data_IF_072579626957
#
_entry.id   IF_072579626957
#
_cell.length_a   1.000
_cell.length_b   1.000
_cell.length_c   1.000
_cell.angle_alpha   90.00
_cell.angle_beta   90.00
_cell.angle_gamma   90.00
#
_symmetry.space_group_name_H-M   'P 1'
#
loop_
_entity.id
_entity.type
_entity.pdbx_description
1 polymer ?
#
# COMPACT_ATOMS: atom_id res chain seq x y z
N UNK A 1 17.61 -3.85 -8.67
CA UNK A 1 17.56 -3.05 -9.13
C UNK A 1 15.97 -2.24 -8.62
N UNK A 2 14.76 -3.18 -8.68
CA UNK A 2 13.28 -2.69 -8.11
C UNK A 2 13.26 -1.83 -6.92
N UNK A 3 14.40 -2.48 -5.79
CA UNK A 3 14.59 -1.69 -4.53
C UNK A 3 15.52 -0.18 -5.05
N UNK A 4 16.40 -0.15 -5.37
CA UNK A 4 17.05 1.12 -6.08
C UNK A 4 16.08 2.28 -6.68
N UNK A 5 14.83 1.39 -7.63
CA UNK A 5 14.26 2.26 -8.00
C UNK A 5 13.28 3.09 -6.97
N UNK A 6 12.27 1.80 -6.35
CA UNK A 6 11.35 1.80 -5.68
C UNK A 6 11.97 2.94 -4.50
N UNK A 7 13.16 2.99 -3.60
CA UNK A 7 13.21 3.99 -2.64
C UNK A 7 13.33 5.27 -3.52
N UNK A 8 14.56 5.53 -4.78
CA UNK A 8 14.18 6.78 -5.11
C UNK A 8 12.87 7.36 -5.50
N UNK A 9 12.50 6.93 -6.21
CA UNK A 9 10.89 7.27 -6.59
C UNK A 9 9.84 7.81 -4.86
N UNK A 10 10.07 6.80 -4.14
CA UNK A 10 9.24 7.20 -2.79
C UNK A 10 10.14 8.12 -2.00
N UNK A 11 11.20 8.41 -1.94
CA UNK A 11 12.22 9.72 -1.71
C UNK A 11 11.24 10.85 -2.83
N UNK A 12 11.05 11.11 -3.60
CA UNK A 12 10.95 12.25 -4.07
C UNK A 12 9.46 11.99 -3.83
N UNK A 13 8.19 11.07 -3.87
CA UNK A 13 6.90 11.28 -3.22
C UNK A 13 7.38 11.90 -1.94
N UNK A 14 7.44 11.60 -1.19
CA UNK A 14 7.82 11.62 -0.22
C UNK A 14 8.35 13.47 0.24
N UNK A 15 8.87 13.81 -0.78
CA UNK A 15 9.56 15.24 -0.66
C UNK A 15 8.09 15.88 -1.49
N UNK A 16 7.52 15.45 -2.20
CA UNK A 16 6.28 16.18 -3.04
C UNK A 16 5.75 16.51 -1.99
N UNK A 17 5.11 15.24 -1.21
CA UNK A 17 4.20 15.30 -0.48
C UNK A 17 4.10 16.02 0.71
N UNK A 18 5.62 16.54 1.02
CA UNK A 18 5.95 16.94 2.76
C UNK A 18 5.32 15.88 4.04
N UNK A 19 5.39 14.94 3.55
CA UNK A 19 5.30 13.94 4.66
C UNK A 19 5.79 12.64 4.39
N UNK A 20 6.26 11.89 5.50
CA UNK A 20 6.96 10.34 5.43
C UNK A 20 6.02 9.67 6.19
N UNK A 21 5.31 8.29 4.97
CA UNK A 21 4.58 7.67 5.38
C UNK A 21 4.69 6.75 6.90
N UNK A 22 6.13 6.76 7.27
CA UNK A 22 6.67 5.54 8.34
C UNK A 22 6.39 6.61 9.70
N UNK A 23 5.94 7.61 9.54
CA UNK A 23 6.18 8.92 10.58
C UNK A 23 4.47 9.08 10.49
N UNK A 24 3.71 9.14 9.54
CA UNK A 24 1.99 9.72 9.81
C UNK A 24 1.54 8.94 10.74
N UNK A 25 0.50 9.41 11.76
CA UNK A 25 -0.68 8.72 11.94
C UNK A 25 -1.21 7.84 11.15
N UNK A 26 -1.52 6.68 11.36
CA UNK A 26 -2.28 5.85 10.41
C UNK A 26 -4.03 6.22 10.34
N UNK A 27 -4.34 7.19 11.39
CA UNK A 27 -5.93 7.66 11.60
C UNK A 27 -6.05 8.85 10.40
N UNK A 28 -5.24 9.58 9.99
CA UNK A 28 -5.15 10.60 8.78
C UNK A 28 -5.48 9.78 7.65
N UNK A 29 -6.46 10.20 7.03
CA UNK A 29 -6.65 10.45 5.23
C UNK A 29 -5.64 10.04 4.63
N UNK A 30 -4.05 11.00 5.09
CA UNK A 30 -2.98 10.93 3.90
C UNK A 30 -2.22 9.58 3.89
N UNK A 31 -2.45 9.05 5.53
CA UNK A 31 -1.78 7.62 5.42
C UNK A 31 -2.30 6.24 4.27
N UNK A 32 -3.42 6.21 4.42
CA UNK A 32 -4.17 5.88 2.87
C UNK A 32 -3.58 5.77 1.72
N UNK A 33 -3.68 7.64 1.69
CA UNK A 33 -2.85 7.92 0.43
C UNK A 33 -1.69 8.21 0.05
N UNK A 34 -0.71 8.55 1.17
CA UNK A 34 0.78 7.86 0.96
C UNK A 34 0.96 6.80 0.36
N UNK A 35 0.41 5.54 1.00
CA UNK A 35 0.66 3.87 1.07
C UNK A 35 0.28 3.86 -0.42
N UNK A 36 -0.81 4.40 -1.00
CA UNK A 36 -0.91 4.67 -2.52
C UNK A 36 0.16 4.27 -3.24
N UNK A 37 0.21 5.71 -3.29
CA UNK A 37 1.17 6.50 -4.15
C UNK A 37 2.63 5.76 -3.62
N UNK A 38 3.08 5.79 -2.90
CA UNK A 38 4.85 5.09 -2.31
C UNK A 38 4.17 3.17 -3.61
N UNK A 39 3.37 2.68 -2.81
CA UNK A 39 2.95 1.35 -3.56
C UNK A 39 2.80 1.70 -5.16
N UNK A 40 2.23 2.58 -5.67
CA UNK A 40 2.15 2.03 -6.84
C UNK A 40 3.52 2.86 -7.65
N UNK A 41 4.37 3.46 -6.49
CA UNK A 41 5.77 3.42 -7.66
C UNK A 41 6.62 2.86 -7.46
N UNK A 42 6.44 1.38 -6.33
CA UNK A 42 7.38 -0.12 -6.32
C UNK A 42 6.46 -0.85 -7.23
N UNK A 43 5.38 -0.95 -7.82
CA UNK A 43 4.75 -1.41 -8.85
C UNK A 43 5.45 -0.80 -10.25
N UNK A 44 5.41 0.67 -10.71
CA UNK A 44 6.22 1.39 -11.56
C UNK A 44 7.62 0.07 -11.35
N UNK A 45 8.09 0.53 -10.42
CA UNK A 45 9.77 0.16 -10.50
C UNK A 45 9.90 -1.41 -10.81
N UNK A 46 9.01 -1.89 -10.04
CA UNK A 46 8.98 -3.72 -10.98
C UNK A 46 8.47 -3.87 -12.29
N UNK A 47 7.18 -3.10 -12.71
CA UNK A 47 7.31 -3.23 -14.08
C UNK A 47 8.32 -2.16 -15.17
N UNK A 48 9.30 -1.27 -14.67
CA UNK A 48 10.05 -0.67 -15.59
C UNK A 48 11.20 -1.97 -15.02
N UNK A 49 11.77 -2.36 -14.06
CA UNK A 49 13.02 -3.55 -14.60
C UNK A 49 12.31 -5.05 -15.31
N UNK A 50 11.22 -5.41 -15.04
CA UNK A 50 10.80 -6.39 -16.22
C UNK A 50 10.73 -5.88 -17.65
N UNK A 51 10.06 -4.59 -18.01
CA UNK A 51 10.23 -4.38 -19.27
C UNK A 51 11.57 -3.57 -19.87
N UNK A 52 12.97 -3.42 -19.25
CA UNK A 52 13.82 -3.34 -19.37
C UNK A 52 14.73 -4.91 -19.73
N UNK A 53 14.61 -5.29 -18.82
CA UNK A 53 15.52 -7.09 -19.23
C UNK A 53 14.42 -7.74 -20.49
N UNK A 54 13.46 -7.31 -20.30
CA UNK A 54 12.37 -8.07 -21.46
C UNK A 54 12.99 -7.31 -23.00
N UNK A 55 13.13 -6.22 -22.66
CA UNK A 55 13.44 -5.21 -24.18
C UNK A 55 15.12 -5.81 -24.71
N UNK A 56 16.22 -6.21 -23.74
CA UNK A 56 17.17 -6.26 -23.77
C UNK A 56 17.29 -8.16 -24.37
N UNK A 57 16.34 -8.76 -23.42
CA UNK A 57 16.52 -10.32 -24.33
C UNK A 57 15.84 -10.16 -25.47
N UNK A 58 14.98 -9.25 -25.79
CA UNK A 58 14.51 -9.95 -27.18
C UNK A 58 15.50 -8.91 -28.22
N UNK A 59 16.40 -8.11 -27.69
CA UNK A 59 17.41 -7.51 -28.82
C UNK A 59 18.01 -8.43 -28.96
N UNK A 60 18.34 -9.96 -28.58
CA UNK A 60 19.13 -11.13 -29.47
C UNK A 60 18.66 -11.22 -30.55
N UNK A 61 17.13 -11.52 -30.94
CA UNK A 61 17.08 -11.62 -31.78
C UNK A 61 16.90 -9.97 -33.05
N UNK A 62 16.86 -10.57 -34.53
CA UNK A 62 17.04 -9.40 -35.57
C UNK A 62 15.08 -9.23 -35.94
N UNK A 63 14.63 -8.10 -36.53
CA UNK A 63 13.48 -8.63 -36.95
C UNK A 63 13.41 -9.74 -38.04
N UNK A 64 14.20 -9.88 -38.49
CA UNK A 64 14.20 -11.00 -39.83
C UNK A 64 14.19 -12.39 -38.78
N UNK A 65 14.06 -12.52 -37.91
CA UNK A 65 14.27 -13.98 -36.81
C UNK A 65 15.54 -14.18 -36.37
N UNK A 66 16.51 -13.61 -37.37
CA UNK A 66 18.30 -14.18 -36.98
C UNK A 66 18.75 -13.84 -35.82
N UNK A 67 19.73 -14.44 -35.09
CA UNK A 67 20.25 -14.33 -34.28
C UNK A 67 21.65 -13.17 -34.76
N UNK A 68 21.15 -12.16 -33.34
CA UNK A 68 22.51 -10.77 -33.35
C UNK A 68 23.57 -11.37 -32.99
N UNK A 69 24.88 -10.61 -33.91
CA UNK A 69 26.23 -11.23 -33.60
C UNK A 69 26.30 -10.25 -31.81
N UNK A 70 27.22 -11.02 -31.04
CA UNK A 70 27.81 -9.99 -29.93
C UNK A 70 27.59 -8.51 -29.38
N UNK A 71 28.77 -8.19 -30.59
CA UNK A 71 28.59 -6.78 -30.93
C UNK A 71 27.29 -6.11 -31.25
N UNK A 72 26.69 -6.59 -32.32
CA UNK A 72 25.07 -6.35 -32.32
C UNK A 72 24.59 -6.11 -30.83
N UNK A 73 24.23 -6.76 -30.49
CA UNK A 73 23.35 -7.20 -29.40
C UNK A 73 24.26 -6.59 -28.05
N UNK A 74 25.39 -5.96 -27.64
CA UNK A 74 26.42 -5.38 -27.14
C UNK A 74 25.91 -3.64 -27.14
N UNK A 75 25.87 -3.45 -28.67
CA UNK A 75 24.91 -2.49 -29.16
C UNK A 75 23.68 -1.86 -29.18
N UNK A 76 22.85 -2.80 -29.66
CA UNK A 76 21.71 -2.38 -29.25
C UNK A 76 21.17 -2.27 -27.59
N UNK A 77 21.87 -3.55 -27.03
CA UNK A 77 20.97 -3.28 -25.37
C UNK A 77 21.83 -2.06 -24.88
N UNK A 78 22.83 -1.28 -25.41
CA UNK A 78 23.42 0.10 -24.84
C UNK A 78 22.54 0.79 -25.09
N UNK A 79 21.94 1.10 -26.45
CA UNK A 79 20.94 1.98 -26.75
C UNK A 79 19.89 1.73 -26.32
N UNK A 80 18.98 0.41 -25.99
CA UNK A 80 17.77 0.55 -24.65
C UNK A 80 18.35 0.87 -23.63
N UNK A 81 19.40 0.69 -22.62
CA UNK A 81 19.60 1.36 -21.73
C UNK A 81 19.93 2.93 -21.54
N UNK A 82 20.25 3.56 -22.69
CA UNK A 82 20.72 4.67 -22.44
C UNK A 82 19.65 5.79 -22.85
N UNK A 83 18.62 5.11 -23.62
CA UNK A 83 17.01 5.33 -23.55
C UNK A 83 16.14 5.53 -22.26
N UNK A 84 16.21 3.86 -21.65
CA UNK A 84 15.87 4.59 -20.29
C UNK A 84 16.66 5.22 -19.11
N UNK A 85 18.40 5.97 -19.16
CA UNK A 85 18.36 6.82 -18.70
C UNK A 85 17.83 8.08 -18.55
N UNK A 86 17.90 8.46 -19.92
CA UNK A 86 16.83 9.83 -20.13
C UNK A 86 15.56 10.15 -19.59
N UNK A 87 15.08 8.65 -19.43
CA UNK A 87 13.57 9.37 -18.57
C UNK A 87 13.79 9.40 -17.14
N UNK A 88 15.00 9.09 -16.50
CA UNK A 88 14.90 9.02 -15.40
C UNK A 88 14.91 10.57 -14.78
N UNK A 89 14.79 11.79 -15.08
CA UNK A 89 14.56 12.80 -14.36
C UNK A 89 13.28 13.53 -14.60
N UNK A 90 12.46 12.98 -15.97
CA UNK A 90 10.98 12.74 -16.22
C UNK A 90 10.11 11.82 -14.85
N UNK A 91 10.74 11.01 -14.76
CA UNK A 91 10.08 9.75 -13.66
C UNK A 91 10.37 10.53 -12.35
N UNK A 92 11.51 10.82 -11.97
CA UNK A 92 10.94 11.84 -10.22
C UNK A 92 10.29 12.85 -10.41
N UNK A 93 10.84 14.02 -11.36
CA UNK A 93 9.45 14.85 -11.55
C UNK A 93 8.21 14.49 -10.96
N UNK A 94 7.87 13.49 -12.21
CA UNK A 94 6.45 12.75 -12.27
C UNK A 94 5.79 12.59 -10.40
N UNK A 95 6.78 11.27 -10.04
CA UNK A 95 7.02 11.04 -8.65
C UNK A 95 6.73 11.80 -7.70
N UNK A 96 7.62 13.17 -8.01
CA UNK A 96 7.70 14.13 -6.96
C UNK A 96 6.33 14.88 -7.20
N UNK A 97 5.90 15.49 -7.86
CA UNK A 97 4.58 15.86 -8.81
C UNK A 97 3.18 15.45 -8.19
N UNK A 98 2.89 14.00 -8.40
CA UNK A 98 2.17 13.20 -7.99
C UNK A 98 2.23 13.19 -6.33
N UNK A 99 3.27 13.26 -5.58
CA UNK A 99 3.34 13.45 -4.28
C UNK A 99 2.44 14.60 -3.62
N UNK A 100 2.98 16.21 -4.47
CA UNK A 100 2.50 17.40 -4.19
C UNK A 100 1.06 17.24 -4.83
N UNK A 101 0.68 16.99 -5.82
CA UNK A 101 -1.17 17.04 -5.82
C UNK A 101 -1.89 16.05 -5.66
N UNK A 102 -1.27 14.65 -4.89
CA UNK A 102 -1.73 14.18 -4.02
C UNK A 102 -2.50 14.67 -2.63
N UNK A 103 -1.10 15.20 -1.69
CA UNK A 103 -0.97 15.65 -0.95
C UNK A 103 -2.29 17.31 -1.04
N UNK A 104 -2.00 17.76 -1.86
CA UNK A 104 -3.08 19.09 -2.24
C UNK A 104 -4.32 18.73 -2.61
N UNK A 105 -4.75 17.46 -2.98
CA UNK A 105 -5.87 17.42 -3.37
C UNK A 105 -6.38 16.49 -1.99
N UNK A 106 -6.00 16.30 -0.87
CA UNK A 106 -6.19 16.10 0.50
C UNK A 106 -6.71 17.09 1.15
N UNK A 107 -6.20 18.30 0.57
CA UNK A 107 -6.19 19.32 1.64
C UNK A 107 -7.18 20.31 0.93
N UNK A 108 -7.64 20.33 -0.46
CA UNK A 108 -8.14 20.69 -1.20
C UNK A 108 -10.07 19.57 -0.74
N UNK A 109 -10.23 18.59 -0.45
CA UNK A 109 -10.69 17.78 -0.11
C UNK A 109 -11.19 18.47 1.56
N UNK A 110 -11.16 18.05 2.49
CA UNK A 110 -10.69 18.77 4.24
C UNK A 110 -11.61 19.94 3.84
N UNK A 111 -11.02 21.32 2.98
CA UNK A 111 -11.51 22.60 3.42
C UNK A 111 -12.42 23.05 1.99
N UNK A 112 -13.02 22.10 1.30
CA UNK A 112 -13.87 22.15 0.31
C UNK A 112 -15.25 23.07 0.60
N UNK A 113 -15.62 22.47 1.55
CA UNK A 113 -16.75 23.62 2.27
C UNK A 113 -16.28 24.70 2.65
N UNK A 114 -15.38 25.32 2.58
CA UNK A 114 -15.05 26.92 3.09
C UNK A 114 -14.85 27.33 1.64
N UNK A 115 -13.63 26.77 0.92
CA UNK A 115 -12.88 26.93 -0.48
C UNK A 115 -13.57 26.35 -1.51
N UNK A 116 -14.96 26.20 -1.61
CA UNK A 116 -15.93 25.46 -3.09
C UNK A 116 -14.76 25.29 -4.18
N UNK A 117 -13.85 26.48 -4.50
CA UNK A 117 -14.27 26.57 -6.20
C UNK A 117 -12.20 25.97 -6.41
N UNK A 118 -11.92 25.61 -7.23
CA UNK A 118 -10.70 25.58 -7.85
C UNK A 118 -10.25 26.58 -8.88
N UNK A 119 -9.21 26.88 -9.22
CA UNK A 119 -8.29 27.59 -10.40
C UNK A 119 -7.40 26.59 -10.70
N UNK A 120 -7.35 26.24 -12.15
CA UNK A 120 -6.13 25.62 -12.69
C UNK A 120 -5.36 27.00 -12.94
N UNK A 121 -4.49 26.76 -12.21
CA UNK A 121 -2.62 27.34 -12.51
C UNK A 121 -1.41 26.91 -13.51
N UNK A 122 -1.41 27.35 -14.49
CA UNK A 122 -0.35 27.09 -15.11
C UNK A 122 0.81 27.81 -14.56
N UNK A 123 1.76 26.95 -14.21
CA UNK A 123 3.36 28.19 -14.84
C UNK A 123 2.80 28.84 -16.40
N UNK A 124 3.55 29.84 -15.92
CA UNK A 124 3.65 30.48 -17.62
C UNK A 124 5.01 31.36 -17.79
N UNK A 125 5.45 30.18 -18.69
CA UNK A 125 7.42 30.74 -19.33
C UNK A 125 7.10 30.24 -20.56
N UNK A 126 7.93 29.92 -21.17
CA UNK A 126 8.68 29.52 -22.38
C UNK A 126 8.58 27.99 -22.33
N UNK A 127 8.88 27.09 -21.27
CA UNK A 127 8.42 25.74 -21.37
C UNK A 127 7.25 25.23 -21.42
N UNK A 128 6.10 25.83 -20.96
CA UNK A 128 4.74 25.58 -20.86
C UNK A 128 4.34 25.41 -21.87
N UNK A 129 3.56 24.43 -22.03
CA UNK A 129 2.79 23.45 -23.02
C UNK A 129 1.44 23.95 -23.39
N UNK A 130 1.04 24.05 -24.88
CA UNK A 130 0.13 24.54 -24.87
C UNK A 130 -1.62 23.80 -24.48
N UNK A 131 -0.98 22.86 -23.92
CA UNK A 131 -2.09 22.31 -23.11
C UNK A 131 -2.18 22.61 -22.00
N UNK A 132 -1.60 22.86 -21.27
CA UNK A 132 -1.74 23.55 -19.77
C UNK A 132 -2.29 25.29 -19.76
N UNK A 133 -1.52 25.85 -20.72
CA UNK A 133 -1.79 27.42 -21.10
C UNK A 133 -3.39 27.37 -21.35
N UNK A 134 -3.99 26.31 -22.63
CA UNK A 134 -5.31 26.66 -22.46
C UNK A 134 -6.06 26.37 -21.26
N UNK A 135 -5.65 25.54 -20.26
CA UNK A 135 -6.89 25.54 -19.00
C UNK A 135 -6.07 26.73 -17.96
N UNK A 136 -5.53 27.34 -18.57
CA UNK A 136 -5.15 28.09 -17.23
C UNK A 136 -5.67 29.30 -16.97
N UNK A 137 -6.28 29.43 -15.49
CA UNK A 137 -7.57 30.52 -15.37
C UNK A 137 -8.73 29.54 -15.39
N UNK A 138 -9.06 28.53 -15.76
CA UNK A 138 -10.18 27.71 -15.67
C UNK A 138 -10.65 27.76 -14.10
N UNK A 139 -11.75 28.25 -13.98
CA UNK A 139 -12.38 27.69 -12.82
C UNK A 139 -13.74 27.34 -12.52
N UNK A 140 -13.89 26.19 -11.60
CA UNK A 140 -15.00 25.14 -11.67
C UNK A 140 -15.07 24.45 -9.79
N UNK A 141 -16.14 24.70 -9.78
CA UNK A 141 -16.26 23.79 -8.46
C UNK A 141 -15.53 22.47 -7.89
N UNK A 142 -15.11 22.34 -7.04
CA UNK A 142 -14.61 20.91 -6.61
C UNK A 142 -14.99 19.61 -7.09
N UNK A 143 -16.03 19.74 -6.46
CA UNK A 143 -16.79 18.06 -7.60
C UNK A 143 -17.13 18.16 -8.38
N UNK A 144 -16.77 19.54 -9.45
CA UNK A 144 -16.99 19.42 -10.60
C UNK A 144 -16.53 17.99 -11.16
N UNK A 145 -16.70 17.75 -12.48
CA UNK A 145 -16.02 16.11 -13.42
C UNK A 145 -14.84 16.87 -14.28
N UNK A 146 -15.01 18.06 -14.28
CA UNK A 146 -13.31 18.16 -14.84
C UNK A 146 -11.92 18.49 -14.09
N UNK A 147 -12.26 17.94 -12.51
CA UNK A 147 -11.25 18.05 -11.87
C UNK A 147 -10.96 16.16 -12.52
N UNK A 148 -11.77 15.43 -12.55
CA UNK A 148 -11.94 13.88 -12.67
C UNK A 148 -10.84 13.99 -13.85
N UNK A 149 -10.82 14.62 -14.89
CA UNK A 149 -9.92 14.42 -16.29
C UNK A 149 -8.60 15.42 -15.70
N UNK A 150 -9.00 16.91 -15.57
CA UNK A 150 -8.00 17.93 -16.02
C UNK A 150 -7.02 18.56 -14.50
N UNK A 151 -7.33 17.67 -13.21
CA UNK A 151 -6.65 17.96 -12.23
C UNK A 151 -5.04 17.87 -12.37
N UNK A 152 -4.01 18.22 -12.39
CA UNK A 152 -2.71 18.53 -12.50
C UNK A 152 -2.38 17.10 -11.71
N UNK A 153 -1.04 16.34 -12.38
CA UNK A 153 -0.58 16.13 -13.45
C UNK A 153 -0.96 15.90 -15.07
N UNK A 154 -1.40 17.00 -15.81
CA UNK A 154 -1.84 16.12 -17.12
C UNK A 154 -1.13 15.64 -18.80
N UNK A 155 -0.07 15.68 -18.27
CA UNK A 155 1.37 15.20 -19.12
C UNK A 155 2.61 14.91 -18.30
N UNK A 156 3.43 14.17 -18.77
CA UNK A 156 5.06 14.43 -18.28
C UNK A 156 5.59 15.45 -18.09
N UNK A 157 6.22 16.03 -17.06
CA UNK A 157 6.78 16.68 -17.13
C UNK A 157 5.98 18.64 -16.75
N UNK A 158 4.72 18.34 -16.52
CA UNK A 158 3.51 18.99 -16.16
C UNK A 158 4.43 19.66 -14.76
N UNK A 159 3.76 21.19 -14.45
CA UNK A 159 4.31 22.31 -13.65
C UNK A 159 3.04 22.66 -13.02
N UNK A 160 1.79 22.73 -13.77
CA UNK A 160 0.47 23.12 -13.02
C UNK A 160 0.05 22.68 -11.82
N UNK A 161 -0.53 23.59 -10.84
CA UNK A 161 -1.20 23.23 -9.48
C UNK A 161 -2.22 24.07 -9.69
N UNK A 162 -3.67 23.69 -8.82
CA UNK A 162 -4.74 24.60 -8.57
C UNK A 162 -4.79 25.56 -7.49
N UNK A 163 -5.52 26.12 -7.28
CA UNK A 163 -5.59 27.58 -6.64
C UNK A 163 -7.22 27.16 -5.97
N UNK A 164 -7.33 27.05 -4.36
CA UNK A 164 -8.41 27.13 -3.60
C UNK A 164 -8.91 28.69 -3.52
N UNK A 165 -10.15 28.92 -3.68
CA UNK A 165 -11.24 29.89 -3.55
C UNK A 165 -12.55 29.98 -3.03
N UNK A 166 -12.70 30.85 -1.71
CA UNK A 166 -13.81 30.82 -1.36
C UNK A 166 -14.87 31.29 -2.26
N UNK A 167 -14.81 32.31 -2.85
CA UNK A 167 -15.95 32.46 -3.75
C UNK A 167 -14.92 32.86 -5.32
N UNK A 168 -16.06 32.70 -5.99
CA UNK A 168 -15.37 32.56 -7.59
C UNK A 168 -16.53 32.60 -8.24
N UNK A 169 -16.26 32.98 -9.62
CA UNK A 169 -17.56 32.80 -11.12
C UNK A 169 -16.86 31.30 -11.52
N UNK A 170 -17.75 30.04 -11.91
CA UNK A 170 -17.42 29.10 -12.50
C UNK A 170 -17.20 29.31 -13.61
N UNK A 171 -16.12 29.29 -14.88
CA UNK A 171 -16.27 29.23 -16.07
C UNK A 171 -17.27 27.93 -17.00
N UNK A 172 -17.92 29.08 -17.51
CA UNK A 172 -18.95 28.38 -18.48
C UNK A 172 -17.80 27.29 -19.32
N UNK A 173 -18.61 26.23 -19.59
CA UNK A 173 -17.79 25.19 -20.37
C UNK A 173 -17.82 25.70 -21.67
N UNK A 174 -18.57 26.38 -22.39
CA UNK A 174 -18.33 26.39 -23.57
C UNK A 174 -17.29 27.87 -23.85
N UNK A 175 -16.53 28.39 -22.96
CA UNK A 175 -15.57 29.17 -22.90
C UNK A 175 -14.22 28.57 -22.53
N UNK A 176 -14.25 27.34 -22.41
CA UNK A 176 -12.98 26.39 -22.61
C UNK A 176 -12.79 25.68 -23.43
N UNK A 177 -11.73 26.40 -23.41
CA UNK A 177 -10.59 25.64 -24.64
C UNK A 177 -9.64 24.04 -24.49
N UNK A 178 -10.87 22.80 -24.33
CA UNK A 178 -10.41 21.39 -24.00
C UNK A 178 -9.10 21.02 -24.68
N UNK A 179 -7.85 20.77 -24.42
CA UNK A 179 -6.97 20.33 -24.95
C UNK A 179 -7.10 18.72 -24.63
N UNK A 180 -6.63 18.36 -25.93
CA UNK A 180 -6.41 16.49 -26.06
C UNK A 180 -5.13 16.41 -24.94
N UNK A 181 -5.18 15.50 -24.19
CA UNK A 181 -4.06 15.32 -23.12
C UNK A 181 -3.73 13.91 -23.33
N UNK A 182 -3.03 13.47 -23.26
CA UNK A 182 -2.51 11.76 -23.48
C UNK A 182 -3.29 10.73 -22.38
N UNK A 183 -4.02 9.62 -22.81
CA UNK A 183 -5.31 9.07 -22.19
C UNK A 183 -4.90 8.35 -21.22
N UNK A 184 -3.46 8.31 -20.50
CA UNK A 184 -2.82 7.89 -19.16
C UNK A 184 -2.95 8.78 -18.56
N UNK A 185 -2.95 10.36 -18.83
CA UNK A 185 -3.06 11.65 -17.68
C UNK A 185 -4.28 12.15 -17.55
N UNK A 186 -5.93 11.25 -18.73
CA UNK A 186 -7.06 11.45 -17.97
C UNK A 186 -7.79 10.99 -17.16
N UNK A 187 -7.16 11.28 -15.89
CA UNK A 187 -7.25 11.20 -14.65
C UNK A 187 -6.90 11.66 -13.37
N UNK A 188 -7.78 11.78 -12.63
CA UNK A 188 -6.91 12.96 -10.54
C UNK A 188 -6.19 11.45 -10.33
N UNK A 189 -4.57 12.02 -10.30
CA UNK A 189 -3.51 11.12 -10.42
C UNK A 189 -3.34 11.14 -8.46
N UNK A 190 -3.93 12.76 -7.86
CA UNK A 190 -3.98 13.05 -6.54
C UNK A 190 -5.10 12.24 -6.21
N UNK A 191 -6.62 12.30 -6.47
CA UNK A 191 -7.60 11.81 -5.88
C UNK A 191 -7.19 9.77 -5.87
N UNK A 192 -6.74 9.65 -6.83
CA UNK A 192 -6.29 8.35 -6.83
C UNK A 192 -5.68 7.74 -6.21
N UNK A 193 -4.65 8.61 -5.66
CA UNK A 193 -3.04 8.00 -5.08
C UNK A 193 -2.06 7.67 -5.94
N UNK A 194 -1.91 8.11 -7.16
CA UNK A 194 -1.16 7.08 -7.91
C UNK A 194 -0.04 8.29 -8.08
N UNK A 195 1.17 7.83 -7.91
CA UNK A 195 2.26 8.45 -8.42
C UNK A 195 3.01 8.50 -10.01
N UNK A 196 1.99 7.73 -10.24
CA UNK A 196 2.46 6.97 -12.26
C UNK A 196 0.93 6.34 -12.73
N UNK A 197 0.76 7.09 -14.02
CA UNK A 197 -0.80 6.76 -14.44
C UNK A 197 0.01 4.89 -14.38
N UNK A 198 -1.67 4.09 -14.39
CA UNK A 198 -1.85 2.64 -14.23
C UNK A 198 -1.54 2.27 -15.83
N UNK A 199 -2.19 2.77 -16.63
CA UNK A 199 -1.68 2.53 -17.82
C UNK A 199 -0.49 2.75 -18.81
N UNK A 200 0.63 2.73 -17.67
CA UNK A 200 1.98 3.32 -17.94
C UNK A 200 2.54 1.68 -18.98
N UNK A 201 3.23 2.50 -20.18
CA UNK A 201 3.22 1.44 -21.52
C UNK A 201 4.45 0.20 -20.74
N UNK A 202 5.05 0.49 -19.24
CA UNK A 202 6.10 -0.79 -18.80
C UNK A 202 5.47 -1.55 -18.33
N UNK A 203 3.51 -1.27 -17.43
CA UNK A 203 2.90 -2.52 -17.31
C UNK A 203 2.44 -3.37 -18.17
N UNK A 204 2.49 -2.93 -19.81
CA UNK A 204 1.93 -3.42 -20.78
C UNK A 204 3.07 -4.92 -20.95
N UNK A 205 2.18 -5.58 -21.00
CA UNK A 205 3.14 -6.86 -21.68
C UNK A 205 3.33 -7.61 -20.30
N UNK A 206 3.74 -7.42 -19.10
CA UNK A 206 4.37 -7.84 -17.53
C UNK A 206 2.52 -8.44 -17.37
N UNK A 207 3.36 -9.98 -17.08
CA UNK A 207 2.75 -11.13 -16.49
C UNK A 207 2.16 -10.33 -14.84
N UNK A 208 0.79 -11.16 -14.74
CA UNK A 208 0.26 -10.80 -13.47
C UNK A 208 0.99 -10.94 -12.27
N UNK A 209 1.39 -12.84 -12.80
CA UNK A 209 1.95 -13.40 -11.69
C UNK A 209 3.81 -12.73 -11.33
N UNK A 210 4.10 -12.01 -12.39
CA UNK A 210 5.56 -11.56 -12.18
C UNK A 210 5.66 -10.42 -11.29
N UNK A 211 4.20 -9.41 -11.06
CA UNK A 211 4.16 -8.09 -10.62
C UNK A 211 3.56 -8.86 -9.05
N UNK A 212 2.64 -9.41 -9.21
CA UNK A 212 2.98 -9.55 -7.23
C UNK A 212 4.00 -10.99 -6.97
N UNK A 213 4.84 -11.63 -7.65
CA UNK A 213 6.21 -11.94 -7.22
C UNK A 213 7.12 -11.13 -6.51
N UNK A 214 7.04 -9.89 -7.70
CA UNK A 214 8.00 -8.64 -7.29
C UNK A 214 7.97 -7.83 -6.08
N UNK A 215 6.63 -7.89 -5.81
CA UNK A 215 6.22 -7.48 -4.34
C UNK A 215 6.85 -7.77 -3.65
N UNK A 216 7.40 -9.26 -3.03
CA UNK A 216 8.49 -10.00 -2.38
C UNK A 216 9.70 -8.56 -1.98
N UNK A 217 10.37 -7.92 -3.24
CA UNK A 217 11.14 -7.08 -2.67
C UNK A 217 11.07 -5.55 -2.62
N UNK A 218 9.44 -5.24 -2.20
CA UNK A 218 9.18 -4.32 -1.95
C UNK A 218 9.57 -4.37 -0.08
N UNK A 219 9.63 -2.88 0.11
CA UNK A 219 9.24 -2.95 1.52
C UNK A 219 8.42 -3.23 2.36
N UNK A 220 8.43 -3.42 4.02
CA UNK A 220 7.68 -4.29 4.70
C UNK A 220 5.94 -3.69 4.53
N UNK A 221 5.73 -2.42 4.69
CA UNK A 221 4.50 -1.77 4.39
C UNK A 221 4.16 -1.94 3.24
N UNK A 222 4.76 -1.61 1.90
CA UNK A 222 4.00 -2.17 0.67
C UNK A 222 4.10 -3.66 0.35
N UNK A 223 4.53 -4.62 0.96
CA UNK A 223 3.76 -6.14 0.71
C UNK A 223 2.89 -5.95 1.07
N UNK A 224 1.97 -4.77 2.16
CA UNK A 224 0.99 -5.20 2.32
C UNK A 224 -0.27 -4.52 1.40
N UNK A 225 -1.41 -4.62 1.95
CA UNK A 225 -2.84 -4.19 0.85
C UNK A 225 -3.64 -3.55 2.40
N UNK A 226 -4.14 -1.95 2.09
CA UNK A 226 -5.16 -1.74 3.28
C UNK A 226 -6.30 -2.17 2.48
N UNK A 227 -7.03 -2.93 3.37
CA UNK A 227 -8.23 -3.54 3.62
C UNK A 227 -9.34 -2.30 3.95
N UNK A 228 -10.16 -2.11 3.24
CA UNK A 228 -11.33 -1.43 3.45
C UNK A 228 -12.56 -1.91 3.87
N UNK A 229 -12.89 -2.10 5.01
CA UNK A 229 -14.30 -3.09 5.05
C UNK A 229 -14.95 -2.09 5.75
N UNK A 230 -15.07 -0.62 6.39
CA UNK A 230 -15.85 -0.11 6.50
C UNK A 230 -15.71 1.60 6.90
N UNK A 231 -16.85 2.47 6.32
CA UNK A 231 -16.54 3.93 6.60
C UNK A 231 -16.35 4.84 8.21
N UNK A 232 -16.75 3.28 8.87
CA UNK A 232 -16.92 3.81 10.20
C UNK A 232 -15.40 3.01 11.05
N UNK A 233 -14.86 2.44 10.36
CA UNK A 233 -13.60 1.73 10.92
C UNK A 233 -12.10 2.70 11.27
N UNK A 234 -12.43 3.53 12.79
CA UNK A 234 -11.07 4.59 12.84
C UNK A 234 -9.82 3.92 12.71
N UNK A 235 -9.59 2.52 12.59
CA UNK A 235 -8.19 1.94 12.80
C UNK A 235 -7.99 1.17 11.10
N UNK A 236 -6.93 0.78 11.27
CA UNK A 236 -6.43 0.12 9.61
C UNK A 236 -6.24 -1.35 9.62
N UNK A 237 -6.49 -1.66 8.73
CA UNK A 237 -6.65 -3.00 8.39
C UNK A 237 -5.53 -3.19 7.03
N UNK A 238 -4.54 -4.18 7.25
CA UNK A 238 -3.70 -4.51 6.43
C UNK A 238 -3.43 -5.85 6.28
N UNK A 239 -3.24 -6.53 4.96
CA UNK A 239 -2.92 -7.52 4.68
C UNK A 239 -1.82 -8.12 3.86
N UNK A 240 -0.81 -9.00 3.98
CA UNK A 240 0.09 -9.20 3.23
C UNK A 240 -0.51 -9.75 2.27
N UNK A 241 0.58 -10.11 0.94
CA UNK A 241 0.33 -9.93 -0.12
C UNK A 241 0.56 -11.51 -0.54
N UNK A 242 1.29 -12.46 0.52
CA UNK A 242 1.10 -13.72 0.35
C UNK A 242 0.01 -14.56 1.33
N UNK A 243 -0.59 -13.81 2.25
CA UNK A 243 -1.86 -14.31 2.87
C UNK A 243 -2.80 -15.12 1.80
N UNK A 244 -3.09 -16.38 2.30
CA UNK A 244 -3.71 -17.62 1.88
C UNK A 244 -5.20 -17.11 2.26
N UNK A 245 -6.09 -16.38 1.04
CA UNK A 245 -7.47 -16.10 1.52
C UNK A 245 -8.42 -16.47 1.56
N UNK A 246 -7.98 -18.05 1.34
CA UNK A 246 -8.96 -19.44 1.50
C UNK A 246 -8.95 -20.59 2.42
N UNK A 247 -7.50 -20.07 3.17
CA UNK A 247 -7.18 -20.51 4.56
C UNK A 247 -8.69 -20.93 5.50
N UNK A 248 -9.09 -21.30 6.06
CA UNK A 248 -10.40 -22.04 7.40
C UNK A 248 -10.42 -20.95 7.60
N UNK A 249 -8.92 -20.11 8.34
CA UNK A 249 -8.81 -19.47 9.59
C UNK A 249 -9.21 -17.62 9.10
N UNK A 250 -8.72 -17.91 7.55
CA UNK A 250 -8.43 -16.31 7.43
C UNK A 250 -9.89 -15.44 7.78
N UNK A 251 -11.03 -16.25 7.83
CA UNK A 251 -12.08 -15.35 8.16
C UNK A 251 -12.79 -14.43 9.55
N UNK A 252 -12.02 -15.96 10.26
CA UNK A 252 -11.68 -15.64 12.02
C UNK A 252 -10.70 -14.35 12.11
N UNK A 253 -9.32 -14.53 11.52
CA UNK A 253 -8.50 -13.60 11.76
C UNK A 253 -9.01 -12.05 11.29
N UNK A 254 -9.80 -11.95 10.21
CA UNK A 254 -10.39 -11.20 9.23
C UNK A 254 -11.68 -9.99 10.63
N UNK A 255 -12.10 -10.97 10.78
CA UNK A 255 -13.17 -10.90 12.19
C UNK A 255 -11.80 -9.97 13.39
N UNK A 256 -11.18 -10.73 13.77
CA UNK A 256 -10.51 -10.28 14.67
C UNK A 256 -10.06 -8.71 14.72
N UNK A 257 -9.21 -8.93 13.25
CA UNK A 257 -8.63 -7.40 13.00
C UNK A 257 -9.35 -6.13 12.82
N UNK A 258 -10.78 -6.52 12.06
CA UNK A 258 -12.15 -5.97 11.77
C UNK A 258 -12.47 -5.06 13.79
N UNK A 259 -12.47 -6.10 14.84
CA UNK A 259 -13.04 -6.13 15.86
C UNK A 259 -12.03 -4.88 16.47
N UNK A 260 -10.69 -5.29 16.25
CA UNK A 260 -9.32 -4.72 16.75
C UNK A 260 -9.20 -3.34 16.26
N UNK A 261 -9.42 -3.06 14.62
CA UNK A 261 -9.47 -1.85 14.44
C UNK A 261 -9.90 -0.70 14.28
N UNK A 262 -11.23 -1.38 14.78
CA UNK A 262 -12.92 -0.73 15.06
C UNK A 262 -12.72 -0.35 16.75
N UNK A 263 -12.75 -0.71 17.61
CA UNK A 263 -12.65 -1.05 18.82
C UNK A 263 -11.68 -0.07 19.49
N UNK A 264 -10.39 -0.24 19.03
CA UNK A 264 -9.28 0.23 19.62
C UNK A 264 -8.51 1.59 18.58
N UNK A 265 -8.91 1.68 17.68
CA UNK A 265 -8.58 2.32 16.52
C UNK A 265 -7.14 2.64 16.87
N UNK A 266 -6.53 1.15 16.25
CA UNK A 266 -5.28 0.75 16.10
C UNK A 266 -5.11 0.04 14.70
N UNK A 267 -3.75 -0.50 14.53
CA UNK A 267 -3.34 -0.88 12.85
C UNK A 267 -3.36 -2.39 13.14
N UNK A 268 -3.78 -3.15 12.26
CA UNK A 268 -3.82 -4.65 12.53
C UNK A 268 -3.36 -5.33 10.97
N UNK A 269 -2.12 -5.81 11.11
CA UNK A 269 -1.58 -6.60 10.18
C UNK A 269 -2.21 -8.26 9.69
N UNK A 270 -3.33 -8.15 8.76
CA UNK A 270 -2.66 -10.24 8.58
C UNK A 270 -2.04 -10.74 7.96
N UNK A 271 -1.18 -11.63 8.84
CA UNK A 271 0.49 -12.14 8.48
C UNK A 271 -0.05 -13.26 7.80
N UNK A 272 1.39 -13.76 6.91
CA UNK A 272 0.85 -14.73 5.93
C UNK A 272 1.83 -15.97 6.56
N UNK A 273 1.59 -17.14 5.91
CA UNK A 273 2.37 -18.20 6.25
C UNK A 273 3.62 -18.06 5.56
N UNK A 274 4.85 -18.10 5.83
CA UNK A 274 6.03 -18.58 5.34
C UNK A 274 7.30 -19.46 5.77
N UNK A 275 7.12 -20.69 4.86
CA UNK A 275 7.97 -22.02 5.16
C UNK A 275 9.12 -21.16 4.75
N UNK A 276 10.02 -21.72 6.62
CA UNK A 276 11.27 -21.44 6.58
C UNK A 276 12.35 -21.65 5.83
N UNK A 277 12.02 -22.68 5.10
CA UNK A 277 13.57 -23.38 4.28
C UNK A 277 13.27 -22.69 2.69
N UNK A 278 11.83 -22.54 2.14
CA UNK A 278 11.57 -21.53 0.65
C UNK A 278 11.75 -20.27 0.90
N UNK A 279 11.48 -19.86 2.27
CA UNK A 279 11.65 -17.34 2.28
C UNK A 279 12.63 -18.33 3.44
N UNK A 280 13.56 -17.75 3.59
CA UNK A 280 14.42 -17.77 4.43
C UNK A 280 14.63 -16.25 4.35
N UNK A 281 15.15 -15.49 3.20
CA UNK A 281 15.27 -14.31 3.21
C UNK A 281 14.06 -12.91 3.74
N UNK A 282 12.96 -13.47 3.05
CA UNK A 282 11.48 -12.66 3.31
C UNK A 282 11.08 -12.60 4.78
N UNK A 283 11.69 -13.95 5.35
CA UNK A 283 10.89 -14.02 6.74
C UNK A 283 11.96 -13.00 7.48
N UNK A 284 13.06 -12.57 7.30
CA UNK A 284 13.44 -11.76 7.93
C UNK A 284 12.80 -10.34 7.88
N UNK A 285 12.32 -9.78 6.94
CA UNK A 285 11.81 -8.60 5.96
C UNK A 285 10.00 -8.56 6.80
N UNK A 286 9.35 -10.02 7.15
CA UNK A 286 8.50 -10.63 7.61
C UNK A 286 7.76 -10.53 8.85
N UNK A 287 9.05 -11.48 9.26
CA UNK A 287 8.90 -11.22 10.43
C UNK A 287 10.17 -11.48 11.41
N UNK A 288 10.68 -10.10 11.69
CA UNK A 288 11.97 -9.79 12.00
C UNK A 288 11.90 -9.73 13.67
N UNK A 289 10.85 -10.19 14.55
CA UNK A 289 11.03 -10.14 15.90
C UNK A 289 9.97 -11.70 15.74
N UNK A 290 9.71 -12.56 15.09
CA UNK A 290 9.06 -13.75 15.58
C UNK A 290 10.04 -14.83 16.28
N UNK A 291 9.17 -16.03 16.78
CA UNK A 291 9.85 -16.74 17.47
C UNK A 291 11.02 -18.01 16.20
N UNK A 292 11.91 -18.55 16.27
CA UNK A 292 12.51 -18.96 15.25
C UNK A 292 11.76 -20.13 14.70
N UNK A 293 11.88 -20.02 13.30
CA UNK A 293 10.87 -20.70 12.32
C UNK A 293 9.31 -20.31 12.24
N UNK A 294 8.56 -19.68 12.79
CA UNK A 294 7.48 -19.13 13.00
C UNK A 294 6.63 -18.20 12.59
N UNK A 295 5.48 -18.34 11.65
CA UNK A 295 4.64 -17.61 11.15
C UNK A 295 3.27 -16.93 11.88
N UNK A 296 3.33 -16.18 12.69
CA UNK A 296 2.53 -15.78 13.63
C UNK A 296 1.12 -14.97 12.67
N UNK A 297 -0.06 -15.26 13.47
CA UNK A 297 -1.16 -15.01 12.51
C UNK A 297 -1.74 -13.68 12.05
N UNK A 298 -1.29 -12.66 13.00
CA UNK A 298 -2.05 -11.20 13.81
C UNK A 298 -0.32 -10.30 13.61
N UNK A 299 -0.14 -9.20 13.16
CA UNK A 299 0.61 -7.92 14.26
C UNK A 299 -0.73 -6.76 14.63
N UNK A 300 -0.48 -6.66 15.54
CA UNK A 300 -1.59 -6.22 16.33
C UNK A 300 -0.91 -4.79 17.28
N UNK A 301 -0.68 -3.67 16.65
CA UNK A 301 0.00 -2.93 17.69
C UNK A 301 1.25 -3.34 17.65
N UNK A 302 1.95 -3.54 16.60
CA UNK A 302 3.51 -4.24 16.27
C UNK A 302 4.02 -5.03 16.81
N UNK A 303 2.90 -6.18 17.36
CA UNK A 303 3.79 -7.63 18.40
C UNK A 303 2.86 -8.48 17.55
N UNK A 304 3.30 -9.33 17.86
CA UNK A 304 2.93 -10.88 16.99
C UNK A 304 2.09 -11.43 17.85
N UNK A 305 1.06 -11.86 17.01
CA UNK A 305 -0.39 -12.29 17.86
C UNK A 305 -0.04 -14.20 16.89
N UNK A 306 -0.27 -15.02 17.72
CA UNK A 306 -0.92 -16.63 17.28
C UNK A 306 -2.33 -16.20 17.88
N UNK A 307 -3.63 -16.86 16.86
CA UNK A 307 -4.98 -17.59 16.55
C UNK A 307 -5.27 -18.83 17.24
N UNK A 308 -5.49 -19.10 18.12
CA UNK A 308 -5.73 -20.33 18.21
C UNK A 308 -7.39 -20.84 18.27
N UNK A 309 -8.06 -21.92 17.59
CA UNK A 309 -9.45 -22.69 18.30
C UNK A 309 -9.61 -23.41 18.99
N UNK A 310 -10.20 -23.36 20.29
CA UNK A 310 -10.44 -24.37 21.23
C UNK A 310 -11.79 -25.04 21.12
N UNK A 311 -11.56 -25.65 20.46
CA UNK A 311 -13.04 -26.97 19.75
C UNK A 311 -13.35 -27.26 21.83
N UNK A 312 -14.63 -27.08 21.89
CA UNK A 312 -15.64 -27.78 23.14
C UNK A 312 -14.87 -27.38 24.59
N UNK A 313 -14.73 -25.35 24.59
CA UNK A 313 -14.46 -24.85 25.70
C UNK A 313 -14.61 -25.19 26.95
N UNK A 314 -16.07 -25.81 26.94
CA UNK A 314 -16.33 -26.22 28.38
C UNK A 314 -14.88 -27.25 29.23
N UNK A 315 -14.44 -28.32 27.89
CA UNK A 315 -13.32 -28.74 28.94
C UNK A 315 -12.13 -27.99 28.33
N UNK A 316 -11.93 -27.73 29.64
CA UNK A 316 -10.23 -26.91 30.10
C UNK A 316 -9.20 -27.29 29.55
N UNK A 317 -9.05 -28.28 29.40
CA UNK A 317 -8.14 -29.09 28.50
C UNK A 317 -7.67 -28.87 27.14
N UNK A 318 -9.08 -28.71 26.55
CA UNK A 318 -9.23 -27.99 25.16
C UNK A 318 -8.15 -26.83 24.90
N UNK A 319 -8.81 -25.64 26.12
CA UNK A 319 -8.31 -24.60 26.14
C UNK A 319 -6.60 -24.66 27.17
N UNK A 320 -6.35 -25.09 27.62
CA UNK A 320 -4.69 -25.70 27.80
C UNK A 320 -4.08 -25.93 26.66
N UNK A 321 -4.47 -26.63 25.60
CA UNK A 321 -3.69 -27.58 24.33
C UNK A 321 -3.96 -26.32 23.70
N UNK A 322 -4.80 -25.54 23.25
CA UNK A 322 -4.60 -24.52 22.76
C UNK A 322 -3.97 -23.25 22.81
N UNK A 323 -3.75 -22.76 24.34
CA UNK A 323 -3.05 -21.79 24.64
C UNK A 323 -1.38 -22.61 24.35
N UNK A 324 -0.91 -23.96 25.18
CA UNK A 324 0.18 -24.66 24.63
C UNK A 324 0.70 -24.59 22.95
N UNK A 325 -0.16 -24.74 22.23
CA UNK A 325 0.04 -24.48 20.71
C UNK A 325 0.27 -23.13 20.30
N UNK A 326 -0.25 -22.41 20.75
CA UNK A 326 0.11 -20.79 20.27
C UNK A 326 1.00 -19.84 20.93
N UNK A 327 2.01 -20.73 22.36
CA UNK A 327 2.33 -20.39 23.05
C UNK A 327 3.86 -20.58 21.99
N UNK A 328 3.94 -21.44 21.50
CA UNK A 328 5.10 -22.24 20.41
C UNK A 328 5.18 -21.40 19.79
N UNK A 329 4.35 -20.44 18.82
CA UNK A 329 4.27 -19.54 17.73
C UNK A 329 4.62 -18.28 17.88
N UNK A 330 3.90 -17.83 19.05
CA UNK A 330 4.01 -16.26 19.41
C UNK A 330 4.05 -16.21 20.66
N UNK A 331 4.28 -14.82 21.08
CA UNK A 331 4.29 -14.63 22.45
C UNK A 331 3.06 -13.84 23.44
N UNK A 332 2.40 -13.32 22.21
CA UNK A 332 1.07 -12.98 22.67
C UNK A 332 0.15 -13.85 22.08
N UNK A 333 -1.23 -14.43 22.79
CA UNK A 333 -1.89 -15.43 21.46
C UNK A 333 -3.88 -15.17 21.91
N UNK A 334 -4.29 -15.04 21.27
CA UNK A 334 -5.36 -15.38 21.27
C UNK A 334 -6.49 -16.33 21.23
N UNK A 335 -7.28 -17.15 22.55
CA UNK A 335 -7.94 -18.20 21.87
C UNK A 335 -9.61 -18.00 22.24
N UNK A 336 -9.89 -19.04 20.79
CA UNK A 336 -11.17 -18.03 20.10
C UNK A 336 -12.22 -19.15 20.63
N UNK A 337 -13.04 -19.19 21.40
CA UNK A 337 -13.76 -19.98 22.32
C UNK A 337 -14.89 -20.66 21.57
N UNK A 338 -15.64 -21.82 21.72
CA UNK A 338 -16.72 -22.32 21.19
C UNK A 338 -17.44 -22.01 21.97
N UNK A 339 -17.28 -21.94 23.20
CA UNK A 339 -18.59 -21.57 23.98
C UNK A 339 -18.39 -20.53 25.19
N UNK A 340 -19.09 -19.95 25.82
CA UNK A 340 -18.57 -19.18 26.85
C UNK A 340 -18.43 -19.85 28.15
N UNK A 341 -17.36 -19.19 28.49
CA UNK A 341 -16.43 -19.81 29.87
C UNK A 341 -16.33 -18.89 30.90
N UNK A 342 -16.54 -19.02 32.03
CA UNK A 342 -16.63 -18.35 33.43
C UNK A 342 -15.46 -17.88 33.36
N UNK A 343 -15.33 -16.51 33.61
CA UNK A 343 -14.44 -15.81 33.79
C UNK A 343 -13.34 -16.27 35.53
N UNK A 344 -13.52 -16.81 36.04
CA UNK A 344 -12.91 -17.53 37.40
C UNK A 344 -12.40 -18.76 36.97
N UNK A 345 -13.01 -19.63 36.09
CA UNK A 345 -12.25 -20.37 35.71
C UNK A 345 -11.18 -20.12 34.46
N UNK A 346 -11.32 -19.36 33.53
CA UNK A 346 -9.80 -18.34 32.81
C UNK A 346 -9.03 -17.93 34.12
N UNK A 347 -9.26 -17.11 35.04
CA UNK A 347 -8.43 -16.99 35.81
C UNK A 347 -7.32 -17.90 36.22
N UNK A 348 -8.16 -19.00 37.01
CA UNK A 348 -7.18 -19.93 37.65
C UNK A 348 -6.17 -21.02 36.84
N UNK A 349 -6.72 -20.84 35.35
CA UNK A 349 -6.28 -21.20 34.20
C UNK A 349 -4.90 -20.81 33.64
N UNK A 350 -5.20 -19.72 33.49
CA UNK A 350 -4.38 -18.67 33.30
C UNK A 350 -3.03 -18.37 33.96
N UNK A 351 -3.40 -18.56 35.55
CA UNK A 351 -2.53 -18.79 36.61
C UNK A 351 -1.19 -19.58 36.39
N UNK A 352 -1.17 -20.98 36.08
CA UNK A 352 -1.06 -21.79 35.50
C UNK A 352 0.18 -21.64 34.62
N UNK A 353 -0.49 -21.20 33.41
CA UNK A 353 0.02 -20.82 31.80
C UNK A 353 1.00 -20.28 32.24
N UNK A 354 1.31 -19.29 33.28
CA UNK A 354 3.10 -18.69 32.45
C UNK A 354 4.45 -19.66 33.47
N UNK A 355 3.91 -20.27 33.94
CA UNK A 355 5.20 -20.86 34.68
C UNK A 355 5.11 -21.81 33.65
N UNK A 356 4.00 -22.48 32.63
CA UNK A 356 4.34 -23.55 31.95
C UNK A 356 4.93 -23.04 30.68
N UNK A 357 4.77 -21.61 30.69
CA UNK A 357 5.62 -21.06 29.27
C UNK A 357 5.77 -19.58 29.63
N UNK A 358 7.46 -19.93 29.32
CA UNK A 358 8.04 -18.59 30.09
C UNK A 358 8.21 -17.41 29.26
N UNK A 359 8.11 -17.96 27.80
CA UNK A 359 7.87 -16.30 26.95
C UNK A 359 6.85 -15.58 26.93
N UNK A 360 5.46 -16.55 27.35
CA UNK A 360 4.34 -16.17 26.89
C UNK A 360 3.99 -14.93 27.73
N UNK A 361 3.22 -13.43 27.25
CA UNK A 361 3.34 -12.61 27.68
C UNK A 361 1.52 -12.25 27.88
N UNK A 362 1.05 -11.99 27.24
CA UNK A 362 -0.48 -12.19 26.33
C UNK A 362 -1.32 -13.07 26.32
N UNK A 363 -2.31 -13.53 26.84
CA UNK A 363 -3.34 -14.66 26.62
C UNK A 363 -4.82 -13.30 26.97
N UNK A 364 -5.21 -13.22 25.44
CA UNK A 364 -6.72 -12.96 25.07
C UNK A 364 -7.96 -14.07 24.90
N UNK A 365 -8.46 -14.20 25.76
CA UNK A 365 -9.66 -15.37 25.50
C UNK A 365 -10.70 -14.46 24.82
N UNK A 366 -11.41 -14.78 23.59
CA UNK A 366 -12.62 -14.59 22.69
C UNK A 366 -13.96 -15.18 22.18
N UNK A 367 -15.28 -14.59 23.05
CA UNK A 367 -16.09 -15.08 22.51
C UNK A 367 -16.97 -14.54 21.93
N UNK A 368 -17.44 -14.09 20.65
CA UNK A 368 -18.22 -13.40 20.13
C UNK A 368 -17.64 -12.14 20.32
N UNK A 369 -18.47 -10.99 20.96
CA UNK A 369 -17.95 -9.65 21.42
C UNK A 369 -17.45 -9.43 22.07
N UNK A 370 -17.46 -10.80 23.49
CA UNK A 370 -16.68 -10.75 25.01
C UNK A 370 -15.31 -11.23 24.71
N UNK A 371 -14.30 -10.06 25.44
CA UNK A 371 -12.93 -10.55 25.48
C UNK A 371 -12.21 -10.56 26.93
N UNK A 372 -11.52 -11.70 27.27
CA UNK A 372 -10.69 -11.73 28.96
C UNK A 372 -9.64 -11.32 27.89
N UNK A 373 -8.88 -10.10 28.75
CA UNK A 373 -7.00 -10.25 28.43
C UNK A 373 -6.68 -10.43 29.92
N UNK A 374 -5.08 -11.32 29.76
CA UNK A 374 -4.67 -11.28 30.68
C UNK A 374 -2.89 -11.20 30.24
N UNK A 375 -2.09 -10.13 30.66
CA UNK A 375 -1.21 -9.57 30.90
C UNK A 375 0.12 -10.93 32.38
N UNK A 376 1.03 -11.44 31.64
CA UNK A 376 1.77 -11.57 32.38
C UNK A 376 2.40 -11.21 33.41
N UNK A 377 2.41 -10.95 35.05
CA UNK A 377 2.38 -9.92 35.94
C UNK A 377 3.69 -9.72 36.29
#
# INVERSE_FOLDING_TARGET
>A
MIQAYGEKLSEAIKKGYDKDYVEIDFITPDYKKLHSLEKNAWQFSAAKTYTQLKEMSDALTKPDGSIRSFDEFRIQTAIITGKQLRHLKIEYQTAFGGGQMAAQWQRIQEQKHIYPYLEFIAVEDENTTALCRSLNGVIKHVDDIFWQIYFPLNHYGCRSTTKQHRTATETPDNEIVYPDIPKIFKVNLGERGLAFPEDHAYFTGMPAEVMEKSRQFFPYNMQMDILDISDETLGIIRQHFMVDTKANDYQRMLSIAAEKARKEKILVDIMPTLDPDTYPAQRLIVFPDAKKGKSSDLRIDKKLWEEEFSTKSHNINNIKHAIGAGSKQANHVIITLSEEVDSEILNRLVNGRWKDHQDLKTILFRYHDKEWIYKRP
#
